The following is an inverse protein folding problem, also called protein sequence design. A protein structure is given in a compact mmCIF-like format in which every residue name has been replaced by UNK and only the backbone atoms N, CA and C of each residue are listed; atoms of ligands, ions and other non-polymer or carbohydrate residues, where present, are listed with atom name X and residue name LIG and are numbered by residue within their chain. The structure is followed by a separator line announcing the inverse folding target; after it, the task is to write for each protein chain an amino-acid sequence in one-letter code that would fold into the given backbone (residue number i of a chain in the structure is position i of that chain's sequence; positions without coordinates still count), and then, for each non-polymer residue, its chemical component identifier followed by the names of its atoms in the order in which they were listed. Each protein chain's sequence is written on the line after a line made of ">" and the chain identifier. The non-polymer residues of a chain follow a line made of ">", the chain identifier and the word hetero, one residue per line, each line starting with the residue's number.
data_IF_263583062765
#
_entry.id   IF_263583062765
#
_cell.length_a   1.000
_cell.length_b   1.000
_cell.length_c   1.000
_cell.angle_alpha   90.00
_cell.angle_beta   90.00
_cell.angle_gamma   90.00
#
_symmetry.space_group_name_H-M   'P 1'
#
loop_
_entity.id
_entity.type
_entity.pdbx_description
1 polymer ?
#
# COMPACT_ATOMS: atom_id res chain seq x y z
N UNK A 1 -33.80 -25.02 20.00
CA UNK A 1 -33.20 -22.97 19.47
C UNK A 1 -32.10 -22.63 19.91
N UNK A 2 -30.95 -23.06 19.10
CA UNK A 2 -29.31 -22.89 19.45
C UNK A 2 -29.59 -21.40 19.64
N UNK A 3 -28.17 -20.82 20.31
CA UNK A 3 -27.88 -19.73 20.73
C UNK A 3 -26.41 -19.20 19.66
N UNK A 4 -26.64 -18.44 18.42
CA UNK A 4 -25.73 -17.95 17.12
C UNK A 4 -24.95 -17.56 18.61
N UNK A 5 -23.58 -18.71 19.05
CA UNK A 5 -22.72 -17.70 19.56
C UNK A 5 -21.30 -16.98 18.65
N UNK A 6 -21.72 -15.75 18.39
CA UNK A 6 -21.05 -14.87 17.87
C UNK A 6 -19.68 -15.15 18.33
N UNK A 7 -18.84 -15.91 17.53
CA UNK A 7 -16.92 -15.90 18.10
C UNK A 7 -16.91 -14.79 17.63
N UNK A 8 -16.48 -13.92 18.46
CA UNK A 8 -15.69 -13.01 19.14
C UNK A 8 -14.25 -13.74 18.82
N UNK A 9 -13.70 -13.75 17.93
CA UNK A 9 -12.23 -14.07 18.12
C UNK A 9 -11.61 -13.12 18.61
N UNK A 10 -10.92 -13.07 19.62
CA UNK A 10 -10.05 -12.25 20.52
C UNK A 10 -8.77 -12.18 19.68
N UNK A 11 -8.35 -10.94 20.01
CA UNK A 11 -7.28 -10.39 19.39
C UNK A 11 -6.03 -11.77 19.44
N UNK A 12 -5.50 -12.52 18.35
CA UNK A 12 -4.19 -12.88 18.57
C UNK A 12 -2.93 -12.21 18.98
N UNK A 13 -2.97 -12.23 20.31
CA UNK A 13 -1.49 -11.80 21.09
C UNK A 13 -0.23 -12.30 20.41
N UNK A 14 0.68 -11.64 19.37
CA UNK A 14 1.98 -12.26 18.93
C UNK A 14 2.92 -11.41 19.88
N UNK A 15 3.88 -12.06 20.28
CA UNK A 15 4.88 -11.33 21.03
C UNK A 15 6.23 -11.18 20.05
N UNK A 16 6.58 -10.05 20.08
CA UNK A 16 7.69 -9.80 19.02
C UNK A 16 9.02 -8.97 20.13
N UNK A 17 10.24 -9.11 19.58
CA UNK A 17 10.99 -8.65 20.08
C UNK A 17 11.24 -6.66 20.01
N UNK A 18 11.68 -5.76 20.96
CA UNK A 18 11.30 -4.36 21.13
C UNK A 18 12.21 -4.24 19.50
N UNK A 19 13.07 -4.43 19.21
CA UNK A 19 13.22 -4.17 17.69
C UNK A 19 12.64 -3.98 16.85
N UNK A 20 11.77 -5.41 16.73
CA UNK A 20 10.97 -5.44 15.96
C UNK A 20 9.82 -4.21 15.91
N UNK A 21 9.41 -4.41 17.07
CA UNK A 21 8.27 -3.71 17.52
C UNK A 21 8.49 -2.28 17.12
N UNK A 22 9.79 -1.65 17.23
CA UNK A 22 9.94 -0.50 16.99
C UNK A 22 9.83 -0.20 15.44
N UNK A 23 10.53 -1.16 14.84
CA UNK A 23 10.63 -1.60 13.53
C UNK A 23 9.03 -1.32 12.73
N UNK A 24 7.90 -2.32 13.28
CA UNK A 24 6.63 -2.00 13.06
C UNK A 24 5.85 -1.12 13.48
N UNK A 25 6.26 0.08 14.50
CA UNK A 25 5.87 1.53 14.67
C UNK A 25 6.27 2.40 13.19
N UNK A 26 7.79 2.25 12.85
CA UNK A 26 8.44 2.62 11.74
C UNK A 26 6.95 2.20 10.73
N UNK A 27 7.37 1.16 9.92
CA UNK A 27 6.37 1.05 9.12
C UNK A 27 5.25 1.06 9.38
N UNK A 28 4.21 1.39 10.15
CA UNK A 28 2.75 2.22 10.25
C UNK A 28 2.57 3.13 10.10
N UNK A 29 4.17 4.26 10.26
CA UNK A 29 3.53 5.85 9.87
C UNK A 29 4.32 5.69 8.22
N UNK A 30 5.09 4.93 7.95
CA UNK A 30 5.28 4.30 6.54
C UNK A 30 3.85 4.32 5.62
N UNK A 31 3.42 3.23 6.05
CA UNK A 31 1.82 3.01 5.00
C UNK A 31 1.03 3.73 5.27
N UNK A 32 0.40 4.55 6.40
CA UNK A 32 -0.29 5.86 6.37
C UNK A 32 0.26 6.64 5.47
N UNK A 33 1.28 7.37 6.09
CA UNK A 33 1.76 8.16 4.97
C UNK A 33 1.55 8.39 3.60
N UNK A 34 1.93 7.02 2.72
CA UNK A 34 1.86 6.59 1.53
C UNK A 34 0.56 6.30 1.00
N UNK A 35 -0.04 5.86 2.05
CA UNK A 35 -1.49 4.72 1.52
C UNK A 35 -2.53 5.33 1.69
N UNK A 36 -2.43 6.38 2.47
CA UNK A 36 -3.51 7.20 3.15
C UNK A 36 -3.48 8.83 2.35
N UNK A 37 -2.29 9.11 2.88
CA UNK A 37 -1.87 10.83 2.37
C UNK A 37 -1.30 11.39 1.63
N UNK A 38 -0.68 10.10 0.73
CA UNK A 38 -0.14 10.15 -0.76
C UNK A 38 -0.89 10.05 -1.68
N UNK A 39 -1.53 8.64 -1.33
CA UNK A 39 -2.41 8.17 -2.48
C UNK A 39 -3.63 7.65 -2.11
N UNK A 40 -4.52 8.56 -1.71
CA UNK A 40 -5.66 9.04 -1.24
C UNK A 40 -6.66 8.33 -2.13
N UNK A 41 -7.21 8.45 -2.97
CA UNK A 41 -7.89 7.31 -3.97
C UNK A 41 -7.46 5.93 -3.87
N UNK A 42 -6.78 5.15 -3.17
CA UNK A 42 -5.70 3.70 -3.17
C UNK A 42 -5.55 3.37 -4.18
N UNK A 43 -5.26 2.17 -4.20
CA UNK A 43 -4.56 1.41 -5.59
C UNK A 43 -5.37 1.34 -6.77
N UNK A 44 -4.81 1.38 -7.76
CA UNK A 44 -4.90 1.95 -8.88
C UNK A 44 -5.77 0.18 -9.85
N UNK A 45 -5.66 -0.70 -8.96
CA UNK A 45 -5.87 -1.67 -9.64
C UNK A 45 -6.94 -3.26 -9.20
N UNK A 46 -7.32 -1.94 -7.97
CA UNK A 46 -8.12 -2.70 -6.83
C UNK A 46 -9.75 -2.46 -7.18
N UNK A 47 -11.01 -2.76 -7.75
CA UNK A 47 -11.81 -2.19 -8.05
C UNK A 47 -12.34 -1.40 -7.13
N UNK A 48 -12.55 -1.87 -5.71
CA UNK A 48 -12.82 -0.75 -4.94
C UNK A 48 -12.37 0.43 -4.70
N UNK A 49 -10.73 0.73 -4.86
CA UNK A 49 -10.44 1.94 -5.13
C UNK A 49 -10.69 2.68 -6.28
N UNK A 50 -10.63 1.46 -7.23
CA UNK A 50 -11.56 2.54 -8.52
C UNK A 50 -12.50 3.15 -8.58
N UNK A 51 -13.62 2.06 -7.67
CA UNK A 51 -15.16 2.72 -7.64
C UNK A 51 -15.43 4.03 -7.02
N UNK A 52 -14.30 3.85 -5.45
CA UNK A 52 -14.74 4.94 -4.78
C UNK A 52 -14.23 6.40 -4.83
N UNK A 53 -13.28 6.33 -6.03
CA UNK A 53 -12.81 7.21 -6.39
C UNK A 53 -13.01 8.10 -7.96
N UNK A 54 -14.01 7.20 -7.93
CA UNK A 54 -14.83 7.31 -9.41
C UNK A 54 -13.61 7.33 -10.84
N UNK A 55 -13.20 6.51 -10.55
CA UNK A 55 -11.71 6.30 -11.56
C UNK A 55 -10.91 6.90 -11.38
N UNK A 56 -10.47 7.98 -10.51
CA UNK A 56 -9.10 8.69 -10.59
C UNK A 56 -7.99 7.65 -10.05
N UNK A 57 -8.04 6.81 -9.00
CA UNK A 57 -7.25 6.16 -8.65
C UNK A 57 -6.49 5.43 -9.55
N UNK A 58 -7.12 4.77 -10.44
CA UNK A 58 -6.54 4.34 -11.88
C UNK A 58 -5.76 5.40 -12.83
N UNK A 59 -6.48 6.90 -13.26
CA UNK A 59 -5.84 7.95 -13.93
C UNK A 59 -4.53 8.20 -13.03
N UNK A 60 -4.47 8.60 -11.65
CA UNK A 60 -3.66 8.64 -10.87
C UNK A 60 -2.27 8.31 -11.20
N UNK A 61 -2.15 6.63 -11.04
CA UNK A 61 -1.46 6.12 -11.29
C UNK A 61 -0.69 5.76 -12.88
N UNK A 62 -1.77 5.78 -13.90
CA UNK A 62 -1.42 5.84 -15.11
C UNK A 62 -0.69 7.30 -15.65
N UNK A 63 -1.08 8.61 -14.97
CA UNK A 63 -0.64 9.72 -15.15
C UNK A 63 1.10 9.72 -14.58
N UNK A 64 1.27 9.11 -13.02
CA UNK A 64 2.56 8.70 -12.92
C UNK A 64 3.57 7.57 -13.38
N UNK A 65 3.01 6.70 -13.80
CA UNK A 65 3.74 5.55 -14.98
C UNK A 65 3.91 6.44 -16.24
N UNK A 66 3.45 7.35 -16.68
CA UNK A 66 3.60 7.84 -18.05
C UNK A 66 4.87 8.36 -17.94
N UNK A 67 4.87 9.46 -16.64
CA UNK A 67 5.91 10.26 -16.15
C UNK A 67 7.27 9.72 -16.21
N UNK A 68 6.65 8.53 -15.23
CA UNK A 68 8.05 7.76 -14.81
C UNK A 68 8.47 6.63 -16.11
N UNK A 69 7.97 6.14 -16.69
CA UNK A 69 8.03 5.23 -17.88
C UNK A 69 8.12 6.01 -19.51
N UNK A 70 7.71 6.59 -19.14
CA UNK A 70 8.19 7.37 -20.71
C UNK A 70 9.24 8.55 -20.43
N UNK A 71 10.26 8.30 -19.38
CA UNK A 71 11.30 9.01 -19.52
C UNK A 71 11.51 10.15 -19.26
N UNK A 72 10.11 10.75 -18.74
CA UNK A 72 10.49 12.49 -18.54
C UNK A 72 10.95 12.95 -17.14
N UNK A 73 11.32 11.68 -16.52
CA UNK A 73 12.44 11.89 -15.11
C UNK A 73 13.70 11.37 -15.48
N UNK A 74 15.08 12.52 -15.14
CA UNK A 74 16.16 11.96 -15.31
C UNK A 74 16.74 11.50 -13.95
N UNK A 75 15.96 11.50 -13.39
CA UNK A 75 16.03 10.67 -11.79
C UNK A 75 15.71 10.46 -10.65
N UNK A 76 16.06 9.59 -9.33
CA UNK A 76 15.28 9.20 -8.87
C UNK A 76 13.86 10.26 -7.75
N UNK A 77 14.53 11.17 -7.80
CA UNK A 77 14.31 12.55 -6.95
C UNK A 77 13.20 12.65 -8.11
N UNK A 78 13.39 13.08 -8.84
CA UNK A 78 12.40 13.55 -10.20
C UNK A 78 11.07 12.32 -10.14
N UNK A 79 11.42 11.44 -10.09
CA UNK A 79 10.21 9.83 -10.52
C UNK A 79 9.85 9.71 -8.64
N UNK A 80 10.21 10.02 -7.82
CA UNK A 80 9.56 10.10 -6.43
C UNK A 80 8.46 11.79 -6.64
N UNK A 81 9.10 12.75 -6.81
CA UNK A 81 8.31 13.61 -7.33
C UNK A 81 6.58 13.80 -7.89
N UNK A 82 7.34 13.06 -9.10
CA UNK A 82 6.13 13.11 -10.18
C UNK A 82 5.05 11.85 -9.73
N UNK A 83 5.98 10.60 -9.08
CA UNK A 83 4.60 9.83 -7.81
C UNK A 83 3.91 10.87 -7.07
N UNK A 84 4.58 11.34 -6.33
CA UNK A 84 4.10 12.36 -5.24
C UNK A 84 2.66 12.81 -5.39
N UNK A 85 3.41 13.92 -6.85
CA UNK A 85 2.28 14.46 -7.36
C UNK A 85 1.34 14.32 -7.96
N UNK A 86 1.46 13.07 -8.50
CA UNK A 86 0.01 12.44 -9.14
C UNK A 86 -0.59 11.76 -8.10
N UNK A 87 -0.33 11.71 -6.85
CA UNK A 87 -1.11 10.70 -5.80
C UNK A 87 -1.67 9.53 -6.01
N UNK A 88 -0.88 8.71 -6.81
CA UNK A 88 -1.43 7.54 -7.32
C UNK A 88 -0.68 6.71 -7.52
N UNK A 89 -0.49 5.24 -7.83
CA UNK A 89 0.53 4.32 -8.22
C UNK A 89 -0.43 3.14 -8.01
N UNK A 90 0.53 1.86 -8.55
CA UNK A 90 0.37 0.35 -8.09
C UNK A 90 1.53 0.17 -7.33
N UNK A 91 1.77 -1.53 -6.72
CA UNK A 91 2.64 -1.66 -6.11
C UNK A 91 4.11 -1.57 -6.29
N UNK A 92 4.54 -0.77 -7.84
CA UNK A 92 6.27 -0.78 -7.76
C UNK A 92 5.96 0.70 -7.29
N UNK A 93 5.28 1.44 -7.64
CA UNK A 93 5.25 2.89 -7.26
C UNK A 93 5.01 2.83 -5.45
N UNK A 94 4.32 2.41 -4.80
CA UNK A 94 3.94 2.17 -3.45
C UNK A 94 5.52 1.79 -2.67
N UNK A 95 6.37 0.53 -3.39
CA UNK A 95 7.04 0.10 -2.97
C UNK A 95 8.72 1.16 -3.07
N UNK A 96 8.61 2.10 -4.19
CA UNK A 96 9.64 3.25 -4.62
C UNK A 96 9.11 4.28 -3.20
N UNK A 97 8.11 4.51 -3.38
CA UNK A 97 7.56 5.89 -2.03
C UNK A 97 8.22 5.11 -0.60
N UNK A 98 7.51 3.91 -0.51
CA UNK A 98 7.53 3.74 1.15
C UNK A 98 9.44 3.67 1.26
N UNK A 99 10.27 2.95 0.12
CA UNK A 99 11.19 2.82 0.41
C UNK A 99 12.14 4.61 0.72
N UNK A 100 12.02 5.07 -0.51
CA UNK A 100 11.87 6.58 -0.33
C UNK A 100 11.95 7.34 1.45
N UNK A 101 10.53 7.27 1.75
CA UNK A 101 10.24 7.30 3.32
C UNK A 101 11.15 6.54 4.52
N UNK A 102 11.33 5.16 4.06
CA UNK A 102 12.40 5.04 5.00
C UNK A 102 14.18 5.07 5.19
N UNK A 103 13.93 6.24 3.87
CA UNK A 103 16.02 6.21 3.72
C UNK A 103 15.83 7.44 4.30
N UNK A 104 14.65 8.42 4.83
CA UNK A 104 14.54 9.36 5.56
C UNK A 104 14.27 9.29 7.01
N UNK A 105 14.38 8.30 7.62
CA UNK A 105 13.78 8.28 9.16
C UNK A 105 15.17 7.54 9.38
N UNK A 106 15.22 7.40 10.84
CA UNK A 106 16.95 6.22 11.10
C UNK A 106 15.82 5.10 11.44
N UNK A 107 16.69 4.07 11.12
CA UNK A 107 16.71 2.53 11.23
C UNK A 107 17.27 1.84 11.97
N UNK A 108 17.05 0.93 12.66
CA UNK A 108 17.34 0.07 13.52
C UNK A 108 17.48 -1.24 12.94
N UNK A 109 17.03 -1.49 11.44
CA UNK A 109 17.12 -2.45 10.78
C UNK A 109 17.25 -2.18 9.26
N UNK A 110 18.35 -3.58 8.83
CA UNK A 110 18.21 -3.04 7.21
C UNK A 110 16.40 -3.11 6.50
N UNK A 111 16.63 -2.12 5.57
CA UNK A 111 15.10 -1.93 4.70
C UNK A 111 15.44 -2.69 3.11
N UNK A 112 14.31 -3.82 2.91
CA UNK A 112 15.07 -4.35 1.59
C UNK A 112 13.57 -4.09 1.10
N UNK A 113 13.96 -3.25 -0.77
CA UNK A 113 12.65 -3.47 -1.40
C UNK A 113 12.82 -4.44 -2.13
N UNK A 114 11.78 -5.10 -2.50
CA UNK A 114 11.19 -6.39 -2.52
C UNK A 114 10.62 -6.77 -3.82
N UNK A 115 10.59 -7.96 -4.98
CA UNK A 115 9.34 -8.31 -6.11
C UNK A 115 9.56 -10.11 -5.47
N UNK A 116 8.23 -10.02 -5.40
CA UNK A 116 7.70 -11.37 -4.62
C UNK A 116 8.05 -12.77 -6.09
N UNK A 117 8.69 -13.52 -6.07
CA UNK A 117 8.86 -14.37 -7.04
C UNK A 117 8.18 -14.90 -7.96
N UNK A 118 7.06 -15.37 -7.70
CA UNK A 118 6.05 -15.93 -8.11
C UNK A 118 4.84 -15.11 -9.16
N UNK A 119 4.61 -13.78 -8.03
CA UNK A 119 3.51 -13.03 -8.60
C UNK A 119 4.52 -11.56 -9.06
N UNK A 120 3.89 -10.45 -9.84
CA UNK A 120 4.44 -9.23 -9.90
C UNK A 120 3.96 -8.45 -8.44
N UNK A 121 3.81 -8.52 -7.73
CA UNK A 121 3.99 -7.76 -6.83
C UNK A 121 5.30 -7.12 -5.71
N UNK A 122 5.10 -5.80 -5.04
CA UNK A 122 6.12 -5.17 -5.08
C UNK A 122 5.88 -4.17 -3.40
N UNK A 123 7.26 -4.70 -2.44
CA UNK A 123 6.84 -4.04 -1.40
C UNK A 123 8.01 -3.77 -0.90
N UNK A 124 7.96 -3.42 0.49
CA UNK A 124 9.26 -3.14 1.77
C UNK A 124 9.12 -4.30 2.63
N UNK A 125 10.75 -4.82 3.22
CA UNK A 125 10.30 -5.60 4.32
C UNK A 125 11.66 -4.90 5.45
N UNK A 126 11.10 -4.86 6.30
CA UNK A 126 12.31 -3.74 7.36
C UNK A 126 12.60 -5.29 8.25
N UNK A 127 14.43 -5.61 8.32
CA UNK A 127 15.13 -6.65 8.37
C UNK A 127 15.18 -7.68 7.72
N UNK A 128 16.23 -8.64 8.00
CA UNK A 128 16.46 -9.63 6.89
C UNK A 128 16.08 -10.79 7.20
N UNK A 129 14.83 -11.42 6.81
CA UNK A 129 13.68 -12.63 6.97
C UNK A 129 14.85 -13.86 6.82
N UNK A 130 16.36 -13.62 6.59
CA UNK A 130 17.12 -14.77 6.23
C UNK A 130 18.06 -15.01 7.53
N UNK A 131 18.14 -14.00 8.28
CA UNK A 131 18.54 -14.28 9.68
C UNK A 131 18.18 -15.10 10.75
N UNK A 132 18.67 -15.73 11.20
CA UNK A 132 18.21 -16.42 12.34
C UNK A 132 17.41 -15.48 13.52
N UNK A 133 18.06 -14.45 14.10
CA UNK A 133 17.76 -13.67 15.07
C UNK A 133 16.55 -13.13 14.39
N UNK A 134 16.01 -12.45 13.59
CA UNK A 134 14.97 -11.62 12.31
C UNK A 134 13.64 -13.07 12.02
N UNK A 135 14.09 -13.13 11.19
CA UNK A 135 13.38 -14.39 10.65
C UNK A 135 12.36 -14.00 9.96
N UNK A 136 11.07 -14.88 10.88
CA UNK A 136 9.73 -14.74 10.16
C UNK A 136 9.04 -13.61 10.98
N UNK A 137 9.94 -12.87 12.08
CA UNK A 137 9.76 -11.62 12.46
C UNK A 137 10.42 -10.35 11.94
N UNK A 138 10.43 -10.46 10.62
CA UNK A 138 11.14 -9.53 9.75
C UNK A 138 9.66 -8.50 9.55
N UNK A 139 9.41 -7.50 8.99
CA UNK A 139 8.10 -6.52 9.12
C UNK A 139 7.69 -6.08 8.09
N UNK A 140 6.89 -6.38 7.14
CA UNK A 140 6.50 -6.12 5.74
C UNK A 140 5.75 -4.42 5.90
N UNK A 141 6.30 -3.85 4.84
CA UNK A 141 5.55 -2.60 4.66
C UNK A 141 5.27 -2.47 3.26
N UNK A 142 3.52 -2.91 3.09
CA UNK A 142 2.66 -3.00 1.88
C UNK A 142 1.75 -2.08 1.83
N UNK A 143 1.55 -0.93 1.77
CA UNK A 143 0.56 0.53 1.46
C UNK A 143 -0.17 0.20 0.41
N UNK A 144 0.04 -0.74 -0.29
CA UNK A 144 -0.53 -1.13 -1.77
C UNK A 144 -1.85 -2.14 -1.30
N UNK A 145 -1.95 -2.41 -0.68
CA UNK A 145 -3.40 -3.42 0.06
C UNK A 145 -4.46 -2.35 0.29
N UNK A 146 -5.87 -2.55 0.44
CA UNK A 146 -7.14 -1.46 0.26
C UNK A 146 -7.05 -1.35 1.97
N UNK A 147 -7.03 -2.22 2.81
CA UNK A 147 -6.56 -2.32 4.32
C UNK A 147 -5.26 -2.55 4.83
N UNK A 148 -4.71 -1.76 5.28
CA UNK A 148 -3.26 -1.48 5.27
C UNK A 148 -3.11 -1.99 7.13
N UNK A 149 -2.48 -3.19 6.84
CA UNK A 149 -1.67 -4.13 8.18
C UNK A 149 -0.63 -3.55 8.33
N UNK A 150 0.59 -3.45 9.37
CA UNK A 150 1.91 -4.04 9.22
C UNK A 150 1.39 -5.24 10.15
N UNK A 151 2.35 -6.42 9.44
CA UNK A 151 2.97 -7.57 10.27
C UNK A 151 4.12 -8.21 9.43
N UNK A 152 4.46 -9.12 9.90
CA UNK A 152 5.65 -9.34 10.24
C UNK A 152 6.25 -10.46 8.46
N UNK A 153 6.87 -10.98 8.42
CA UNK A 153 7.21 -12.26 6.71
C UNK A 153 6.39 -13.11 7.19
N UNK A 154 6.44 -13.89 8.46
CA UNK A 154 5.72 -15.09 8.40
C UNK A 154 4.16 -15.12 8.47
N UNK A 155 3.62 -14.04 8.68
CA UNK A 155 2.20 -13.96 8.45
C UNK A 155 1.92 -13.66 6.68
N UNK A 156 2.49 -13.07 5.64
CA UNK A 156 3.00 -12.81 4.42
C UNK A 156 1.37 -14.16 4.03
N UNK A 157 0.66 -13.69 2.62
CA UNK A 157 -0.51 -14.34 2.28
C UNK A 157 0.44 -15.48 1.37
N UNK A 158 1.36 -14.86 0.73
CA UNK A 158 2.24 -15.04 -0.53
C UNK A 158 3.37 -15.79 0.31
N UNK A 159 4.08 -17.65 0.30
CA UNK A 159 5.03 -17.84 1.18
C UNK A 159 6.36 -17.92 0.63
N UNK A 160 6.34 -17.56 -0.67
CA UNK A 160 7.44 -17.65 -1.46
C UNK A 160 8.26 -17.04 -0.96
N UNK A 161 9.67 -16.75 -0.95
CA UNK A 161 10.97 -15.84 -0.99
C UNK A 161 10.84 -14.69 -1.96
N UNK A 162 10.84 -13.97 -1.48
CA UNK A 162 10.76 -12.44 -2.52
C UNK A 162 12.23 -12.03 -2.57
N UNK A 163 12.16 -11.65 -4.31
CA UNK A 163 13.27 -11.14 -4.80
C UNK A 163 13.80 -9.84 -4.19
N UNK A 164 15.54 -9.85 -3.91
CA UNK A 164 16.16 -8.93 -3.30
C UNK A 164 15.98 -7.37 -4.57
N UNK A 165 15.63 -6.54 -4.36
CA UNK A 165 15.75 -5.26 -5.69
C UNK A 165 17.44 -4.43 -5.16
N UNK A 166 16.66 -3.80 -4.01
CA UNK A 166 17.78 -3.15 -2.99
C UNK A 166 17.32 -3.29 -1.75
N UNK A 167 18.88 -2.80 -1.11
CA UNK A 167 19.14 -2.68 0.55
C UNK A 167 19.44 -1.34 0.80
N UNK A 168 18.69 -0.78 1.75
CA UNK A 168 19.28 0.19 2.60
C UNK A 168 19.75 -0.24 3.65
N UNK A 169 21.02 0.09 4.79
CA UNK A 169 21.66 -0.35 5.87
C UNK A 169 20.89 0.34 6.90
N UNK A 170 20.96 -0.09 8.50
CA UNK A 170 20.44 -0.05 9.41
C UNK A 170 21.27 1.97 9.49
N UNK A 171 20.62 3.06 10.23
CA UNK A 171 21.68 3.98 10.66
C UNK A 171 20.59 5.20 10.41
N UNK A 172 21.01 6.06 10.36
CA UNK A 172 20.24 7.51 10.31
C UNK A 172 20.04 8.04 9.49
N UNK A 173 18.93 8.90 9.24
CA UNK A 173 18.37 9.16 7.63
C UNK A 173 19.37 10.05 6.75
N UNK A 174 19.55 9.58 5.33
CA UNK A 174 20.57 9.49 4.31
C UNK A 174 20.34 10.90 3.89
N UNK A 175 21.59 11.45 4.02
CA UNK A 175 21.61 13.08 3.49
C UNK A 175 21.23 13.27 2.25
N UNK A 176 20.26 13.86 1.57
CA UNK A 176 19.39 13.47 0.47
C UNK A 176 19.05 14.73 0.12
N UNK A 177 19.32 16.00 -0.25
CA UNK A 177 18.16 17.06 -0.24
C UNK A 177 16.99 16.90 -1.35
N UNK A 178 17.48 16.49 -1.88
CA UNK A 178 16.80 16.53 -3.54
C UNK A 178 15.60 15.14 -3.25
N UNK A 179 15.86 14.46 -2.56
CA UNK A 179 15.15 12.96 -1.91
C UNK A 179 13.92 13.73 -0.95
N UNK A 180 14.50 14.41 0.05
CA UNK A 180 13.63 15.08 1.04
C UNK A 180 12.62 16.46 0.34
N UNK A 181 13.63 16.90 -0.54
CA UNK A 181 12.36 17.76 -1.66
C UNK A 181 11.26 17.23 -1.98
N UNK A 182 11.54 16.15 -2.57
CA UNK A 182 10.34 15.49 -3.28
C UNK A 182 9.19 14.85 -2.75
N UNK A 183 10.32 14.00 -1.26
CA UNK A 183 9.04 13.44 -0.39
C UNK A 183 7.94 15.00 -0.01
N UNK A 184 8.88 16.27 0.21
CA UNK A 184 7.43 17.28 0.50
C UNK A 184 6.59 17.51 -0.57
N UNK A 185 6.65 17.13 -1.61
CA UNK A 185 6.28 17.35 -2.73
C UNK A 185 4.12 16.89 -2.08
N UNK A 186 3.84 17.75 -2.35
CA UNK A 186 1.92 17.30 -2.49
C UNK A 186 0.88 16.98 -3.72
N UNK A 187 0.28 15.38 -3.21
CA UNK A 187 -0.55 15.27 -4.35
C UNK A 187 -1.35 16.65 -5.44
N UNK A 188 -1.71 16.37 -6.21
CA UNK A 188 -2.87 16.96 -7.37
C UNK A 188 -3.96 16.75 -6.49
N UNK A 189 -4.95 18.07 -6.58
CA UNK A 189 -6.43 17.94 -6.32
C UNK A 189 -7.05 17.61 -6.86
N UNK A 190 -8.12 16.96 -6.32
CA UNK A 190 -9.29 15.93 -7.04
C UNK A 190 -9.72 16.56 -8.74
N UNK A 191 -9.97 17.72 -8.34
CA UNK A 191 -10.47 18.73 -9.51
C UNK A 191 -9.56 18.80 -10.87
N UNK A 192 -8.18 18.96 -10.48
CA UNK A 192 -7.43 18.86 -11.71
C UNK A 192 -7.62 17.03 -12.66
N UNK A 193 -7.91 16.01 -11.49
CA UNK A 193 -7.78 14.53 -11.75
C UNK A 193 -9.02 14.31 -12.35
N UNK A 194 -10.19 14.87 -11.87
CA UNK A 194 -11.49 14.49 -12.56
C UNK A 194 -11.46 14.95 -14.20
N UNK A 195 -10.44 16.32 -14.40
CA UNK A 195 -10.09 16.81 -15.36
C UNK A 195 -9.78 15.71 -16.37
N UNK A 196 -8.64 15.03 -15.71
CA UNK A 196 -7.65 14.32 -16.62
C UNK A 196 -8.12 12.86 -16.87
N UNK A 197 -9.71 12.15 -15.53
CA UNK A 197 -9.96 10.96 -15.83
C UNK A 197 -11.37 10.71 -16.90
N UNK A 198 -12.00 12.46 -17.29
CA UNK A 198 -12.49 12.67 -18.08
C UNK A 198 -12.09 12.99 -19.34
N UNK A 199 -10.76 13.23 -19.50
CA UNK A 199 -9.76 12.93 -21.01
C UNK A 199 -9.11 11.82 -21.47
N UNK A 200 -8.65 10.71 -20.55
CA UNK A 200 -8.73 9.39 -20.64
C UNK A 200 -9.39 8.45 -20.87
N UNK A 201 -10.71 8.83 -20.13
CA UNK A 201 -11.67 7.44 -20.47
C UNK A 201 -13.32 8.05 -21.09
N UNK A 202 -13.54 9.45 -21.66
CA UNK A 202 -13.68 9.82 -22.11
C UNK A 202 -15.48 10.21 -21.32
N UNK A 203 -14.94 10.35 -20.44
CA UNK A 203 -16.62 10.27 -19.27
C UNK A 203 -16.29 10.80 -17.86
N UNK A 204 -16.82 12.10 -17.02
CA UNK A 204 -16.39 12.70 -15.88
C UNK A 204 -16.10 11.19 -15.03
N UNK A 205 -15.35 11.86 -13.44
CA UNK A 205 -14.84 10.61 -12.79
C UNK A 205 -16.65 10.48 -11.71
N UNK A 206 -16.58 9.18 -12.08
CA UNK A 206 -18.27 9.09 -11.16
C UNK A 206 -18.15 7.44 -11.52
N UNK A 207 -19.35 6.42 -11.20
CA UNK A 207 -19.41 5.08 -11.34
C UNK A 207 -19.51 4.58 -13.01
N UNK A 208 -19.67 5.26 -14.11
CA UNK A 208 -19.85 4.78 -14.95
C UNK A 208 -18.37 5.26 -15.93
N UNK A 209 -17.31 6.16 -15.09
CA UNK A 209 -15.76 5.92 -15.46
C UNK A 209 -15.56 4.60 -15.06
N UNK A 210 -15.68 4.40 -13.38
CA UNK A 210 -15.08 3.50 -13.14
C UNK A 210 -15.29 2.37 -13.51
N UNK A 211 -16.59 2.11 -13.63
CA UNK A 211 -17.39 0.38 -14.50
C UNK A 211 -16.50 0.56 -15.67
N UNK A 212 -16.51 1.69 -16.31
CA UNK A 212 -15.54 1.52 -17.76
C UNK A 212 -14.10 0.68 -17.50
N UNK A 213 -13.23 1.39 -16.79
CA UNK A 213 -11.88 1.09 -15.78
C UNK A 213 -12.30 -0.41 -15.55
N UNK A 214 -13.09 -0.65 -14.50
CA UNK A 214 -12.82 -2.16 -13.76
C UNK A 214 -13.58 -3.05 -15.41
N UNK A 215 -14.32 -2.76 -16.42
CA UNK A 215 -14.52 -3.95 -17.45
C UNK A 215 -13.34 -3.93 -18.13
N UNK A 216 -12.66 -2.92 -18.16
CA UNK A 216 -10.92 -2.81 -19.15
C UNK A 216 -10.06 -3.87 -18.36
N UNK A 217 -9.94 -3.42 -16.56
CA UNK A 217 -9.29 -4.49 -16.40
C UNK A 217 -9.16 -6.08 -15.81
N UNK A 218 -10.27 -6.14 -15.96
CA UNK A 218 -11.27 -7.47 -16.25
C UNK A 218 -10.86 -8.54 -17.73
N UNK A 219 -11.09 -7.39 -18.51
CA UNK A 219 -11.13 -8.14 -19.86
C UNK A 219 -9.34 -8.41 -20.42
N UNK A 220 -8.78 -7.61 -19.12
CA UNK A 220 -6.81 -8.12 -19.57
C UNK A 220 -6.63 -8.73 -18.54
N UNK A 221 -7.19 -9.26 -17.54
CA UNK A 221 -6.71 -9.82 -15.95
C UNK A 221 -5.93 -9.13 -15.55
N UNK A 222 -6.20 -7.78 -15.71
CA UNK A 222 -4.91 -6.93 -14.49
C UNK A 222 -6.34 -6.14 -13.43
N UNK A 223 -6.79 -6.63 -13.04
CA UNK A 223 -7.55 -6.17 -11.63
C UNK A 223 -7.51 -7.66 -10.66
N UNK A 224 -6.50 -6.74 -9.40
CA UNK A 224 -6.19 -7.31 -8.48
C UNK A 224 -7.03 -7.06 -6.90
N UNK A 225 -7.84 -7.78 -6.38
CA UNK A 225 -8.92 -7.38 -5.28
C UNK A 225 -8.10 -8.20 -4.14
N UNK A 226 -6.91 -7.55 -3.72
CA UNK A 226 -7.12 -8.10 -2.12
C UNK A 226 -7.25 -7.05 -1.22
N UNK A 227 -7.60 -7.04 -0.20
CA UNK A 227 -8.13 -6.36 1.47
C UNK A 227 -7.00 -5.92 2.24
N UNK A 228 -5.72 -7.14 2.05
CA UNK A 228 -4.91 -7.35 3.33
C UNK A 228 -3.72 -8.29 2.13
N UNK A 229 -1.77 -7.48 3.00
CA UNK A 229 -1.16 -8.62 2.55
C UNK A 229 -0.98 -9.96 3.70
N UNK A 230 -2.15 -10.08 4.55
CA UNK A 230 -1.78 -10.97 5.50
C UNK A 230 -2.91 -12.15 5.93
N UNK A 231 -3.22 -13.37 6.29
CA UNK A 231 -4.07 -13.79 7.14
C UNK A 231 -4.90 -13.27 8.48
N UNK A 232 -3.57 -12.97 9.26
CA UNK A 232 -4.30 -12.45 10.32
C UNK A 232 -4.02 -11.03 10.67
N UNK A 233 -5.11 -10.76 9.97
CA UNK A 233 -5.90 -9.01 9.70
C UNK A 233 -5.97 -8.58 11.74
N UNK A 234 -6.54 -9.45 11.93
CA UNK A 234 -6.66 -9.20 13.94
C UNK A 234 -5.49 -8.84 15.08
N UNK A 235 -4.01 -9.57 14.31
CA UNK A 235 -3.09 -9.51 15.41
C UNK A 235 -3.16 -8.62 16.20
N UNK A 236 -2.49 -8.93 17.48
CA UNK A 236 -2.06 -7.52 18.18
C UNK A 236 -0.22 -7.99 18.56
N UNK A 237 0.24 -7.01 18.16
CA UNK A 237 1.80 -7.44 18.96
C UNK A 237 2.13 -6.66 20.00
N UNK A 238 2.72 -7.49 20.71
CA UNK A 238 3.19 -7.20 22.36
C UNK A 238 4.30 -7.30 22.28
N UNK A 239 5.48 -6.12 22.66
CA UNK A 239 6.73 -5.82 23.11
C UNK A 239 7.28 -6.51 24.49
N UNK A 240 8.25 -6.43 24.96
CA UNK A 240 8.52 -7.05 26.14
C UNK A 240 8.71 -6.23 27.36
N UNK A 241 7.98 -5.02 26.79
CA UNK A 241 7.93 -4.17 28.40
C UNK A 241 6.28 -3.90 28.26
N UNK A 242 5.13 -4.98 27.52
CA UNK A 242 3.99 -5.23 27.66
C UNK A 242 2.99 -4.06 26.35
N UNK A 243 4.00 -2.98 25.97
CA UNK A 243 3.44 -2.23 25.20
C UNK A 243 2.56 -2.95 23.70
N UNK A 244 0.98 -2.67 23.68
CA UNK A 244 0.21 -3.51 22.64
C UNK A 244 -0.01 -2.88 21.36
N UNK A 245 0.10 -3.00 20.52
CA UNK A 245 -0.72 -2.17 19.04
C UNK A 245 -1.23 -3.52 18.02
N UNK A 246 -1.85 -3.26 17.18
CA UNK A 246 -1.98 -3.44 16.16
C UNK A 246 -2.02 -3.34 15.03
N UNK A 247 -1.11 -1.56 14.55
CA UNK A 247 -0.70 -1.49 14.02
C UNK A 247 -1.69 -1.16 12.14
N UNK A 248 -3.25 -1.09 12.94
CA UNK A 248 -3.61 -1.11 11.51
C UNK A 248 -5.03 -0.14 11.71
N UNK A 249 -4.27 1.38 11.69
CA UNK A 249 -5.13 2.29 12.27
C UNK A 249 -5.36 2.61 10.70
N UNK A 250 -6.43 2.26 10.30
CA UNK A 250 -7.50 2.72 9.04
C UNK A 250 -7.88 3.85 9.54
N UNK A 251 -8.09 5.19 8.68
CA UNK A 251 -8.97 5.92 8.88
C UNK A 251 -10.47 5.87 8.52
N UNK A 252 -11.35 6.05 9.40
CA UNK A 252 -12.70 5.70 9.38
C UNK A 252 -13.38 5.91 7.95
N UNK A 253 -13.16 7.31 7.68
CA UNK A 253 -13.51 8.11 6.51
C UNK A 253 -13.09 6.83 5.13
N UNK A 254 -11.69 6.75 5.64
CA UNK A 254 -11.50 5.16 4.14
C UNK A 254 -12.51 4.46 4.19
N UNK A 255 -12.37 3.78 5.76
CA UNK A 255 -13.23 2.32 5.85
C UNK A 255 -14.63 2.40 5.20
N UNK A 256 -15.14 3.51 5.78
CA UNK A 256 -16.94 3.80 5.34
C UNK A 256 -16.78 4.01 3.97
N UNK A 257 -16.27 4.26 2.96
CA UNK A 257 -15.97 4.60 1.45
C UNK A 257 -15.45 3.12 0.84
N UNK A 258 -15.13 2.88 1.48
CA UNK A 258 -14.43 0.89 1.07
C UNK A 258 -15.20 0.51 1.13
N UNK A 259 -16.21 0.12 2.66
CA UNK A 259 -17.09 -0.49 2.91
C UNK A 259 -18.63 -0.04 1.94
N UNK A 260 -18.38 1.13 1.38
CA UNK A 260 -19.96 1.78 0.74
C UNK A 260 -19.67 1.33 -0.82
N UNK A 261 -18.47 1.34 -1.23
CA UNK A 261 -17.89 1.19 -2.57
C UNK A 261 -17.68 -0.71 -2.65
N UNK A 262 -17.68 -1.73 -1.93
CA UNK A 262 -18.14 -2.51 -2.00
C UNK A 262 -19.60 -3.13 -2.17
N UNK A 263 -20.48 -2.53 -1.36
CA UNK A 263 -21.99 -2.37 -1.14
C UNK A 263 -22.14 -2.08 -3.00
N UNK A 264 -21.76 -0.86 -3.04
CA UNK A 264 -22.68 -0.82 -4.31
C UNK A 264 -22.27 -1.61 -5.78
N UNK A 265 -20.82 -1.95 -5.08
CA UNK A 265 -20.19 -2.54 -6.87
C UNK A 265 -21.42 -4.12 -6.90
N UNK A 266 -21.84 -4.27 -6.03
CA UNK A 266 -22.33 -5.61 -5.75
C UNK A 266 -23.83 -5.61 -6.76
N UNK A 267 -24.16 -3.89 -6.69
CA UNK A 267 -25.86 -3.96 -7.20
C UNK A 267 -25.51 -3.33 -9.28
N UNK A 268 -24.08 -3.01 -9.34
CA UNK A 268 -23.78 -2.11 -10.49
C UNK A 268 -22.80 -3.02 -11.23
N UNK A 269 -21.92 -3.64 -10.78
CA UNK A 269 -21.05 -4.30 -11.73
C UNK A 269 -21.75 -5.76 -12.19
N UNK A 270 -21.34 -6.38 -13.35
CA UNK A 270 -22.11 -7.45 -13.52
C UNK A 270 -20.92 -8.41 -12.16
N UNK A 271 -21.47 -9.74 -11.91
CA UNK A 271 -20.84 -10.76 -10.76
C UNK A 271 -19.43 -11.50 -12.01
N UNK A 272 -18.38 -11.34 -11.74
CA UNK A 272 -16.99 -12.00 -12.14
C UNK A 272 -17.31 -13.70 -12.20
N UNK A 273 -17.56 -13.71 -13.82
CA UNK A 273 -17.83 -15.52 -13.91
C UNK A 273 -16.44 -16.33 -13.27
#
# INVERSE_FOLDING_TARGET
>A
MGSEMCIRDSPTRLAVSKKTFEAMGLASRVVKKTGYETFPDGPANQEAAIWMSGGRSWTRMKLARDMVDGGHCANEAEEIKSIKEMGGGSCGEHRRLSGAELRQMHRNMPVFQVRESNEDHHYAIIGDWRDRTVGSHAVVVDPWQMVKKVYTYGERLNPTEPIRLFETPPGPPEPNEALSEALSATPADNSRMDRFTKMRVKRPAGPEAAAAIIQGLRNNGSVWDQAAGTTNVYAEYVDPNGRVSAFNDVPSDYLDRYLDAKEEMMYHLPIRG
#
